data_IF_989907186587
#
_entry.id   IF_989907186587
#
_cell.length_a   1.000
_cell.length_b   1.000
_cell.length_c   1.000
_cell.angle_alpha   90.00
_cell.angle_beta   90.00
_cell.angle_gamma   90.00
#
_symmetry.space_group_name_H-M   'P 1'
#
loop_
_entity.id
_entity.type
_entity.pdbx_description
1 polymer ?
#
# COMPACT_ATOMS: atom_id res chain seq x y z
N UNK A 1 -2.72 23.80 -8.91
CA UNK A 1 -2.67 24.98 -9.28
C UNK A 1 -1.86 24.72 -10.60
N UNK A 2 -3.02 25.69 -11.86
CA UNK A 2 -2.97 25.71 -12.85
C UNK A 2 -1.39 26.60 -13.02
N UNK A 3 -1.15 26.51 -14.80
CA UNK A 3 0.05 27.18 -15.37
C UNK A 3 -0.19 28.77 -14.67
N UNK A 4 -1.46 29.53 -14.53
CA UNK A 4 -1.99 30.55 -14.44
C UNK A 4 -1.77 30.89 -13.02
N UNK A 5 -1.41 30.12 -12.23
CA UNK A 5 -1.45 29.78 -10.63
C UNK A 5 -2.89 29.75 -9.92
N UNK A 6 -3.77 29.77 -10.70
CA UNK A 6 -5.49 29.43 -10.10
C UNK A 6 -5.15 28.08 -9.64
N UNK A 7 -6.54 27.58 -9.25
CA UNK A 7 -6.87 26.60 -8.93
C UNK A 7 -8.06 25.93 -10.54
N UNK A 8 -7.72 24.64 -10.27
CA UNK A 8 -9.19 24.31 -11.17
C UNK A 8 -9.92 23.91 -10.38
N UNK A 9 -11.49 24.83 -11.01
CA UNK A 9 -12.27 24.05 -10.66
C UNK A 9 -13.43 23.92 -12.01
N UNK A 10 -14.09 23.29 -11.68
CA UNK A 10 -14.41 21.81 -10.57
C UNK A 10 -13.17 21.22 -10.87
N UNK A 11 -13.07 20.75 -9.46
CA UNK A 11 -11.87 19.69 -9.37
C UNK A 11 -12.81 18.42 -8.49
N UNK A 12 -11.96 17.05 -9.25
CA UNK A 12 -13.25 15.45 -9.20
C UNK A 12 -11.65 14.93 -8.75
N UNK A 13 -11.76 14.51 -7.30
CA UNK A 13 -10.63 13.61 -6.78
C UNK A 13 -10.44 12.65 -6.97
N UNK A 14 -11.72 12.07 -7.89
CA UNK A 14 -11.93 10.56 -8.36
C UNK A 14 -11.91 10.30 -9.71
N UNK A 15 -11.28 11.61 -10.60
CA UNK A 15 -11.70 11.36 -12.00
C UNK A 15 -9.84 11.04 -12.38
N UNK A 16 -9.75 10.06 -13.45
CA UNK A 16 -8.69 9.68 -13.63
C UNK A 16 -8.95 9.86 -15.12
N UNK A 17 -7.65 10.46 -16.00
CA UNK A 17 -7.88 10.06 -17.34
C UNK A 17 -6.69 9.85 -17.70
N UNK A 18 -6.37 8.77 -18.97
CA UNK A 18 -5.05 7.96 -19.36
C UNK A 18 -4.55 9.17 -20.33
N UNK A 19 -3.44 9.75 -19.84
CA UNK A 19 -2.71 10.55 -20.94
C UNK A 19 -3.41 11.89 -21.17
N UNK A 20 -2.95 12.71 -22.37
CA UNK A 20 -3.75 13.89 -23.13
C UNK A 20 -3.75 14.73 -21.93
N UNK A 21 -4.58 15.95 -22.13
CA UNK A 21 -4.49 16.97 -22.11
C UNK A 21 -5.31 17.89 -20.54
N UNK A 22 -5.94 16.33 -19.96
CA UNK A 22 -6.87 16.77 -18.75
C UNK A 22 -5.87 15.57 -17.83
N UNK A 23 -5.38 14.57 -18.14
CA UNK A 23 -4.42 14.17 -16.97
C UNK A 23 -3.50 14.91 -16.17
N UNK A 24 -4.13 15.12 -14.91
CA UNK A 24 -3.04 15.69 -13.67
C UNK A 24 -1.95 14.66 -13.25
N UNK A 25 -2.73 13.60 -13.02
CA UNK A 25 -1.94 12.39 -12.27
C UNK A 25 -1.07 11.35 -13.37
N UNK A 26 0.17 10.42 -13.33
CA UNK A 26 0.16 10.03 -13.98
C UNK A 26 -0.73 8.24 -13.46
N UNK A 27 -1.39 7.89 -14.29
CA UNK A 27 -2.05 6.52 -13.84
C UNK A 27 -2.28 6.21 -12.65
N UNK A 28 -3.46 7.44 -12.13
CA UNK A 28 -3.79 7.54 -10.60
C UNK A 28 -5.17 8.87 -10.74
N UNK A 29 -5.42 8.87 -9.77
CA UNK A 29 -6.27 10.01 -9.40
C UNK A 29 -6.03 10.66 -8.11
N UNK A 30 -6.33 12.13 -8.08
CA UNK A 30 -6.22 12.41 -6.46
C UNK A 30 -6.57 12.06 -5.22
N UNK A 31 -6.89 11.17 -5.28
CA UNK A 31 -7.04 10.22 -3.72
C UNK A 31 -5.68 9.10 -3.68
N UNK A 32 -5.16 8.76 -4.56
CA UNK A 32 -4.15 8.01 -4.76
C UNK A 32 -3.20 8.79 -4.33
N UNK A 33 -3.32 10.02 -5.23
CA UNK A 33 -1.99 10.72 -4.88
C UNK A 33 -1.57 11.73 -4.14
N UNK A 34 -2.71 11.96 -2.99
CA UNK A 34 -2.83 12.40 -1.56
C UNK A 34 -1.88 11.80 -0.74
N UNK A 35 -1.85 10.26 -0.33
CA UNK A 35 -1.24 9.68 0.16
C UNK A 35 0.07 9.25 -0.63
N UNK A 36 0.32 9.74 -2.06
CA UNK A 36 1.78 9.69 -2.21
C UNK A 36 2.46 10.12 -1.68
N UNK A 37 3.09 10.34 -0.45
CA UNK A 37 3.88 10.66 0.44
C UNK A 37 4.69 9.66 1.55
N UNK A 38 5.32 8.40 0.52
CA UNK A 38 6.06 7.76 1.41
C UNK A 38 7.63 8.05 1.91
N UNK A 39 8.18 9.22 1.35
CA UNK A 39 9.25 9.72 2.00
C UNK A 39 9.05 10.50 3.56
N UNK A 40 7.90 11.03 3.46
CA UNK A 40 7.63 11.54 4.81
C UNK A 40 6.09 11.68 5.53
N UNK A 41 5.55 10.31 5.86
CA UNK A 41 4.35 10.08 6.22
C UNK A 41 3.82 10.90 7.00
N UNK A 42 4.94 11.32 8.47
CA UNK A 42 4.63 12.48 9.44
C UNK A 42 4.70 13.49 9.16
N UNK A 43 5.03 14.40 8.20
CA UNK A 43 4.59 15.64 7.36
C UNK A 43 3.52 15.27 6.65
N UNK A 44 3.07 14.40 5.89
CA UNK A 44 1.39 14.34 5.33
C UNK A 44 0.63 14.07 6.79
N UNK A 45 0.83 13.67 7.72
CA UNK A 45 -0.23 13.49 9.11
C UNK A 45 -0.05 15.13 9.56
N UNK A 46 0.89 15.78 9.67
CA UNK A 46 0.97 16.68 10.06
C UNK A 46 0.09 17.80 9.22
N UNK A 47 0.31 17.44 7.48
CA UNK A 47 -0.61 18.91 7.24
C UNK A 47 -1.70 18.04 7.16
N UNK A 48 -2.30 16.86 7.43
CA UNK A 48 -3.92 16.40 7.94
C UNK A 48 -4.30 17.26 8.97
N UNK A 49 -3.56 17.88 10.22
CA UNK A 49 -3.73 18.52 11.22
C UNK A 49 -3.94 17.42 12.38
N UNK A 50 -2.92 16.33 11.96
CA UNK A 50 -2.98 15.21 13.26
C UNK A 50 -3.23 13.70 12.42
N UNK A 51 -3.17 13.11 13.18
CA UNK A 51 -3.06 11.55 13.16
C UNK A 51 -4.95 11.27 13.00
N UNK A 52 -5.79 11.86 14.33
CA UNK A 52 -7.10 11.79 13.80
C UNK A 52 -8.01 11.81 12.22
N UNK A 53 -7.57 13.40 11.53
CA UNK A 53 -7.95 13.69 10.14
C UNK A 53 -7.38 12.91 9.49
N UNK A 54 -5.97 12.62 9.41
CA UNK A 54 -5.23 11.87 8.41
C UNK A 54 -6.03 10.05 8.08
N UNK A 55 -6.18 9.55 9.83
CA UNK A 55 -6.95 8.28 9.41
C UNK A 55 -8.71 8.32 9.03
N UNK A 56 -9.37 9.42 9.55
CA UNK A 56 -10.44 9.43 9.05
C UNK A 56 -10.48 9.76 7.16
N UNK A 57 -9.37 10.30 6.46
CA UNK A 57 -9.22 10.56 4.84
C UNK A 57 -8.89 9.60 4.70
N UNK A 58 -7.96 8.76 5.05
CA UNK A 58 -7.32 7.09 4.80
C UNK A 58 -8.23 6.24 5.21
N UNK A 59 -9.53 6.19 5.87
CA UNK A 59 -10.31 5.46 6.14
C UNK A 59 -11.53 5.85 4.85
N UNK A 60 -12.03 6.82 4.58
CA UNK A 60 -12.28 7.05 3.25
C UNK A 60 -12.38 6.56 2.11
N UNK A 61 -10.62 6.74 1.77
CA UNK A 61 -10.07 6.15 0.74
C UNK A 61 -10.17 4.76 0.38
N UNK A 62 -10.38 3.87 1.10
CA UNK A 62 -10.00 2.17 1.40
C UNK A 62 -11.95 2.03 1.05
N UNK A 63 -12.98 2.85 1.12
CA UNK A 63 -14.62 3.13 1.05
C UNK A 63 -15.51 4.02 0.08
N UNK A 64 -14.39 4.65 -0.36
CA UNK A 64 -14.78 5.37 -1.28
C UNK A 64 -15.43 4.76 -2.83
N UNK A 65 -16.46 4.93 -3.54
CA UNK A 65 -16.44 4.20 -4.64
C UNK A 65 -17.17 4.89 -6.07
N UNK A 66 -16.75 6.20 -5.37
CA UNK A 66 -16.89 7.39 -6.63
C UNK A 66 -16.25 6.83 -8.29
N UNK A 67 -16.89 7.32 -9.43
CA UNK A 67 -16.37 6.66 -10.09
C UNK A 67 -15.08 7.62 -11.00
N UNK A 68 -14.00 6.52 -11.28
CA UNK A 68 -12.78 7.84 -11.93
C UNK A 68 -13.36 7.67 -13.53
N UNK A 69 -14.42 8.02 -14.09
CA UNK A 69 -14.51 7.69 -15.48
C UNK A 69 -14.20 6.69 -16.78
N UNK A 70 -14.73 7.12 -17.54
CA UNK A 70 -14.45 5.79 -18.59
C UNK A 70 -13.43 6.09 -19.50
N UNK A 71 -12.29 7.22 -18.90
CA UNK A 71 -11.25 7.38 -19.50
C UNK A 71 -10.12 6.92 -18.53
N UNK A 72 -10.21 6.32 -17.16
CA UNK A 72 -8.98 5.70 -16.22
C UNK A 72 -7.97 5.07 -16.91
N UNK A 73 -6.98 5.08 -16.02
CA UNK A 73 -5.85 4.30 -16.87
C UNK A 73 -6.38 2.83 -16.57
N UNK A 74 -6.40 1.79 -17.54
CA UNK A 74 -6.50 0.22 -17.14
C UNK A 74 -5.23 -0.42 -16.06
N UNK A 75 -4.48 0.46 -16.04
CA UNK A 75 -3.45 0.21 -14.68
C UNK A 75 -4.09 0.24 -13.23
N UNK A 76 -5.35 0.79 -13.38
CA UNK A 76 -5.78 1.52 -11.91
C UNK A 76 -6.62 -0.17 -11.47
N UNK A 77 -6.10 -0.99 -10.84
CA UNK A 77 -6.87 -2.39 -11.08
C UNK A 77 -6.72 -3.05 -9.76
N UNK A 78 -7.32 -3.99 -9.13
CA UNK A 78 -7.68 -4.22 -7.79
C UNK A 78 -7.78 -3.57 -6.62
N UNK A 79 -8.85 -2.86 -6.79
CA UNK A 79 -9.80 -1.50 -6.34
C UNK A 79 -10.62 -2.03 -4.98
N UNK A 80 -10.02 -1.51 -3.94
CA UNK A 80 -10.67 -1.25 -2.29
C UNK A 80 -10.81 0.14 -2.51
N UNK A 81 -12.30 0.95 -2.55
CA UNK A 81 -12.75 1.68 -2.48
C UNK A 81 -11.74 2.50 -3.86
N UNK A 82 -10.89 3.63 -3.32
CA UNK A 82 -9.81 4.54 -4.46
C UNK A 82 -8.74 3.71 -4.23
N UNK A 83 -8.35 2.73 -3.07
CA UNK A 83 -6.83 1.86 -3.32
C UNK A 83 -6.58 1.03 -4.77
N UNK A 84 -5.60 1.12 -5.49
CA UNK A 84 -5.65 0.33 -6.45
C UNK A 84 -4.42 -0.62 -6.57
N UNK A 85 -4.63 -1.65 -5.99
CA UNK A 85 -3.32 -2.42 -5.75
C UNK A 85 -2.80 -3.11 -7.15
N UNK A 86 -3.59 -3.05 -8.05
CA UNK A 86 -2.69 -3.26 -9.35
C UNK A 86 -1.41 -1.96 -9.79
N UNK A 87 -1.98 -1.49 -9.16
CA UNK A 87 -0.17 0.16 -9.48
C UNK A 87 0.32 0.39 -8.51
N UNK A 88 1.34 0.84 -8.54
CA UNK A 88 2.65 0.94 -7.71
C UNK A 88 2.64 2.45 -6.44
N UNK A 89 1.34 3.13 -7.41
CA UNK A 89 1.09 4.45 -6.51
C UNK A 89 0.65 4.14 -5.30
N UNK A 90 -0.20 2.92 -5.29
CA UNK A 90 -0.60 2.52 -3.46
C UNK A 90 -0.32 1.68 -3.17
N UNK A 91 1.03 0.86 -3.10
CA UNK A 91 1.56 -0.03 -2.80
C UNK A 91 2.19 0.18 -1.31
N UNK A 92 2.17 1.36 -0.75
CA UNK A 92 2.70 1.55 0.75
C UNK A 92 1.34 2.23 1.52
N UNK A 93 0.69 2.64 1.08
CA UNK A 93 -0.46 3.45 1.13
C UNK A 93 -1.58 2.51 2.55
N UNK A 94 -1.52 1.31 2.22
CA UNK A 94 -1.94 0.07 3.22
C UNK A 94 -1.34 0.40 4.49
N UNK A 95 0.12 0.07 4.55
CA UNK A 95 1.10 0.54 5.63
C UNK A 95 0.99 1.59 6.48
N UNK A 96 0.55 2.84 5.93
CA UNK A 96 0.55 4.65 6.60
C UNK A 96 -0.58 4.38 7.69
N UNK A 97 -1.09 3.20 7.92
CA UNK A 97 -2.08 3.36 9.17
C UNK A 97 -1.36 2.85 10.15
N UNK A 98 0.10 2.38 10.13
CA UNK A 98 0.88 2.20 11.26
C UNK A 98 1.65 3.32 11.97
N UNK A 99 1.72 4.29 11.16
CA UNK A 99 2.22 6.05 11.18
C UNK A 99 1.57 6.44 12.33
N UNK A 100 0.18 5.85 12.27
CA UNK A 100 -0.73 6.76 13.09
C UNK A 100 -1.23 6.16 13.90
N UNK A 101 -0.50 4.68 14.59
CA UNK A 101 -0.98 4.32 15.67
C UNK A 101 -1.62 3.03 15.61
N UNK A 102 -2.63 3.15 14.69
CA UNK A 102 -3.00 1.72 13.68
C UNK A 102 -3.01 0.50 12.94
N UNK A 103 -1.49 0.13 13.20
CA UNK A 103 -0.99 -0.99 13.22
C UNK A 103 -1.97 -2.46 12.67
N UNK A 104 -2.93 -2.51 13.57
CA UNK A 104 -3.73 -3.57 13.13
C UNK A 104 -4.67 -3.47 12.07
N UNK A 105 -4.75 -1.95 11.51
CA UNK A 105 -5.51 -1.65 10.66
C UNK A 105 -4.78 -2.12 8.76
N UNK A 106 -3.11 -1.92 8.77
CA UNK A 106 -2.61 -2.33 8.58
C UNK A 106 -2.43 -3.74 8.15
N UNK A 107 -2.25 -4.56 9.13
CA UNK A 107 -2.56 -5.90 9.58
C UNK A 107 -3.53 -6.42 8.47
N UNK A 108 -4.94 -6.07 8.55
CA UNK A 108 -6.18 -6.78 8.16
C UNK A 108 -6.24 -6.10 6.72
N UNK A 109 -5.94 -4.58 6.41
CA UNK A 109 -5.67 -4.85 4.54
C UNK A 109 -4.71 -5.62 3.99
N UNK A 110 -3.18 -5.86 4.80
CA UNK A 110 -2.54 -6.22 3.82
C UNK A 110 -2.67 -8.11 3.37
N UNK A 111 -3.21 -8.14 4.32
CA UNK A 111 -4.03 -9.75 4.37
C UNK A 111 -4.72 -10.03 3.43
N UNK A 112 -5.86 -9.04 3.69
CA UNK A 112 -7.11 -9.03 2.32
C UNK A 112 -6.39 -8.83 1.09
N UNK A 113 -5.49 -7.92 0.68
CA UNK A 113 -4.90 -7.48 -0.03
C UNK A 113 -4.19 -8.83 -0.59
N UNK A 114 -3.99 -9.96 -0.13
CA UNK A 114 -3.05 -10.68 -0.32
C UNK A 114 -4.01 -12.08 -1.01
N UNK A 115 -4.46 -12.20 -0.07
CA UNK A 115 -5.59 -12.99 0.01
C UNK A 115 -6.89 -12.84 -1.52
N UNK A 116 -6.71 -11.62 -1.83
CA UNK A 116 -8.07 -11.50 -2.76
C UNK A 116 -7.49 -11.35 -3.99
N UNK A 117 -6.02 -10.68 -4.30
CA UNK A 117 -5.38 -10.20 -5.07
C UNK A 117 -4.39 -11.12 -5.79
N UNK A 118 -4.05 -12.34 -5.19
CA UNK A 118 -2.56 -13.35 -5.38
C UNK A 118 -3.21 -14.56 -5.22
N UNK A 119 -3.27 -15.04 -6.40
CA UNK A 119 -3.97 -16.57 -6.44
C UNK A 119 -3.04 -17.49 -6.88
N UNK A 120 -2.99 -18.86 -6.65
CA UNK A 120 -2.03 -20.07 -7.31
C UNK A 120 -2.46 -20.10 -8.42
N UNK A 121 -2.28 -19.37 -9.70
CA UNK A 121 -3.22 -19.94 -11.27
C UNK A 121 -2.13 -18.64 -11.98
N UNK A 122 -2.54 -18.83 -13.21
CA UNK A 122 -1.84 -18.76 -14.04
C UNK A 122 -1.80 -16.68 -14.23
N UNK A 123 -2.76 -16.91 -14.24
CA UNK A 123 -3.17 -15.18 -14.08
C UNK A 123 -3.65 -15.09 -12.68
N UNK A 124 -3.22 -15.22 -11.63
CA UNK A 124 -3.19 -14.85 -10.34
C UNK A 124 -2.91 -13.46 -9.56
N UNK A 125 -1.85 -12.41 -10.39
CA UNK A 125 -1.51 -11.58 -10.15
C UNK A 125 -2.72 -10.70 -10.80
N UNK A 126 -3.36 -9.80 -9.82
CA UNK A 126 -4.50 -8.34 -10.46
C UNK A 126 -3.29 -7.50 -11.33
N UNK A 127 -3.36 -6.98 -12.25
CA UNK A 127 -2.54 -5.75 -13.09
C UNK A 127 -1.83 -6.62 -13.36
N UNK A 128 -0.51 -6.17 -13.96
CA UNK A 128 0.67 -6.01 -14.49
C UNK A 128 1.53 -6.50 -13.87
N UNK A 129 2.99 -7.44 -14.21
CA UNK A 129 3.78 -7.23 -13.35
C UNK A 129 4.39 -6.24 -12.45
N UNK A 130 4.61 -5.77 -13.37
CA UNK A 130 5.86 -4.76 -13.45
C UNK A 130 7.10 -4.71 -13.29
N UNK A 131 8.04 -5.51 -14.15
CA UNK A 131 9.21 -5.86 -13.67
C UNK A 131 9.59 -6.74 -12.55
N UNK A 132 8.62 -7.10 -11.60
CA UNK A 132 8.66 -7.90 -10.49
C UNK A 132 8.23 -7.00 -9.30
N UNK A 133 7.82 -6.01 -9.41
CA UNK A 133 7.20 -5.26 -7.81
C UNK A 133 5.81 -5.61 -7.73
N UNK A 134 5.33 -6.11 -7.88
CA UNK A 134 3.49 -7.21 -7.74
C UNK A 134 4.05 -8.20 -6.75
N UNK A 135 5.27 -9.10 -7.24
CA UNK A 135 5.45 -10.14 -6.46
C UNK A 135 6.71 -9.64 -5.27
N UNK A 136 7.25 -8.72 -5.50
CA UNK A 136 8.61 -7.90 -4.37
C UNK A 136 7.40 -7.59 -3.43
N UNK A 137 6.05 -6.73 -3.82
CA UNK A 137 5.67 -6.86 -2.34
C UNK A 137 4.63 -7.91 -1.76
N UNK A 138 4.12 -9.11 -2.89
CA UNK A 138 3.81 -10.20 -2.29
C UNK A 138 4.68 -10.64 -1.39
N UNK A 139 6.16 -11.26 -1.73
CA UNK A 139 6.99 -11.56 -0.90
C UNK A 139 7.33 -10.79 0.46
N UNK A 140 7.51 -9.76 0.66
CA UNK A 140 7.89 -8.66 1.86
C UNK A 140 6.68 -8.65 2.68
N UNK A 141 5.39 -8.32 2.18
CA UNK A 141 4.56 -8.40 2.97
C UNK A 141 4.06 -9.86 3.46
N UNK A 142 4.14 -10.99 2.86
CA UNK A 142 4.03 -12.49 2.93
C UNK A 142 5.23 -12.88 4.46
N UNK A 143 6.32 -12.25 4.41
CA UNK A 143 7.29 -12.07 5.61
C UNK A 143 6.79 -11.46 6.49
N UNK A 144 5.66 -10.64 6.59
CA UNK A 144 4.98 -9.67 7.55
C UNK A 144 5.85 -7.98 7.87
N UNK A 145 6.40 -7.47 6.53
CA UNK A 145 7.08 -6.27 7.10
C UNK A 145 7.17 -5.69 5.11
N UNK A 146 7.41 -4.58 5.13
CA UNK A 146 7.25 -4.35 3.91
C UNK A 146 8.33 -2.63 4.23
N UNK A 147 9.14 -2.50 3.31
CA UNK A 147 10.20 -1.00 2.98
C UNK A 147 9.26 0.07 2.68
N UNK A 148 8.56 1.01 3.14
CA UNK A 148 7.28 1.80 2.87
C UNK A 148 7.88 3.01 2.28
N UNK A 149 9.42 3.13 2.83
CA UNK A 149 9.99 4.45 2.44
C UNK A 149 11.52 3.58 2.00
N UNK A 150 11.97 3.28 1.05
CA UNK A 150 12.89 2.55 0.51
C UNK A 150 14.32 3.75 0.34
N UNK A 151 14.40 4.57 0.55
CA UNK A 151 15.24 5.41 1.27
C UNK A 151 15.82 5.19 2.35
N UNK A 152 15.26 5.05 3.98
CA UNK A 152 15.78 5.14 4.77
C UNK A 152 16.21 3.50 5.73
N UNK A 153 15.75 2.78 4.58
CA UNK A 153 15.92 1.56 5.02
C UNK A 153 15.23 0.91 6.44
N UNK A 154 13.97 1.55 6.70
CA UNK A 154 12.96 1.13 8.25
C UNK A 154 12.04 0.10 7.31
N UNK A 155 11.49 -1.16 7.89
CA UNK A 155 10.76 -1.66 7.43
C UNK A 155 9.46 -1.52 8.78
N UNK A 156 8.09 -1.40 7.95
CA UNK A 156 7.08 -1.37 8.67
C UNK A 156 6.28 -2.96 9.22
N UNK A 157 5.93 -3.38 10.11
CA UNK A 157 5.38 -4.59 10.04
C UNK A 157 3.55 -4.44 10.02
N UNK A 158 3.46 -5.22 8.74
CA UNK A 158 2.29 -6.01 8.07
C UNK A 158 1.75 -7.03 9.37
N UNK A 159 1.42 -8.25 8.22
CA UNK A 159 0.74 -9.39 9.13
C UNK A 159 1.10 -10.68 8.19
N UNK A 160 2.32 -11.37 8.38
CA UNK A 160 2.91 -12.58 8.00
C UNK A 160 1.87 -13.43 7.85
N UNK A 161 1.95 -14.20 6.08
CA UNK A 161 1.28 -15.25 5.37
C UNK A 161 1.41 -16.66 6.17
N UNK A 162 2.92 -16.76 6.27
CA UNK A 162 2.95 -17.83 6.26
C UNK A 162 3.62 -18.51 7.22
N UNK A 163 3.92 -19.25 8.45
CA UNK A 163 4.48 -19.61 9.33
C UNK A 163 6.24 -19.37 9.21
N UNK A 164 6.54 -20.12 8.05
CA UNK A 164 8.06 -19.81 8.50
C UNK A 164 8.32 -19.15 6.52
N UNK A 165 9.17 -18.33 7.00
CA UNK A 165 9.70 -18.40 5.33
C UNK A 165 11.53 -17.93 5.53
N UNK A 166 12.26 -18.05 4.23
CA UNK A 166 13.38 -18.24 4.52
C UNK A 166 13.97 -17.49 3.32
N UNK A 167 14.72 -16.88 2.95
CA UNK A 167 15.81 -16.01 2.13
C UNK A 167 17.16 -16.15 2.40
N UNK A 168 18.16 -16.61 1.29
CA UNK A 168 19.12 -16.23 1.14
C UNK A 168 19.76 -15.28 0.77
N UNK A 169 20.63 -14.67 1.73
CA UNK A 169 21.14 -13.23 2.00
C UNK A 169 22.53 -13.09 1.48
N UNK A 170 22.93 -12.23 0.95
CA UNK A 170 24.52 -11.64 0.68
C UNK A 170 25.87 -12.51 1.78
N UNK A 171 26.43 -13.27 1.38
CA UNK A 171 27.90 -13.54 2.26
C UNK A 171 27.10 -15.25 2.77
N UNK A 172 26.44 -15.79 2.39
CA UNK A 172 25.75 -16.98 2.25
C UNK A 172 25.31 -17.45 3.16
N UNK A 173 24.71 -16.23 4.24
CA UNK A 173 23.63 -16.28 4.98
C UNK A 173 21.98 -16.76 4.97
N UNK A 174 21.60 -16.96 6.20
CA UNK A 174 19.86 -17.30 5.67
C UNK A 174 19.26 -16.27 6.57
N UNK A 175 18.27 -15.43 6.27
CA UNK A 175 17.03 -14.30 7.28
C UNK A 175 16.18 -15.37 6.59
N UNK A 176 15.37 -15.48 7.92
CA UNK A 176 14.55 -16.14 8.48
C UNK A 176 13.05 -15.68 9.30
N UNK A 177 12.05 -15.54 9.15
CA UNK A 177 11.00 -15.10 9.81
C UNK A 177 10.31 -16.61 10.26
N UNK A 178 9.89 -16.61 10.93
CA UNK A 178 9.00 -17.62 11.96
C UNK A 178 7.58 -17.15 12.95
N UNK A 179 6.34 -17.30 12.19
CA UNK A 179 5.36 -16.62 12.68
C UNK A 179 4.67 -17.84 13.67
N UNK A 180 5.35 -17.61 14.82
CA UNK A 180 4.04 -18.37 15.53
C UNK A 180 2.72 -18.12 15.91
N UNK A 181 2.08 -19.09 15.71
CA UNK A 181 0.40 -19.27 15.49
C UNK A 181 0.01 -18.53 15.05
N UNK A 182 0.47 -18.10 13.52
CA UNK A 182 0.13 -17.51 12.60
C UNK A 182 -1.47 -18.46 12.30
N UNK A 183 -2.88 -17.83 11.69
CA UNK A 183 -3.35 -18.24 10.99
C UNK A 183 -4.55 -17.12 10.20
N UNK A 184 -5.70 -18.07 9.65
CA UNK A 184 -6.74 -17.30 9.27
C UNK A 184 -7.35 -16.02 10.09
N UNK A 185 -7.62 -16.32 11.56
CA UNK A 185 -7.34 -15.14 12.59
C UNK A 185 -6.77 -14.38 13.33
N UNK A 186 -5.83 -14.93 13.07
CA UNK A 186 -4.24 -14.69 14.28
C UNK A 186 -3.24 -13.73 13.60
N UNK A 187 -3.88 -12.68 12.98
CA UNK A 187 -2.90 -11.70 11.30
C UNK A 187 -2.70 -10.31 12.33
N UNK A 188 -2.67 -10.49 13.77
CA UNK A 188 -2.42 -9.38 14.36
C UNK A 188 -1.02 -9.88 15.26
N UNK A 189 0.39 -9.04 14.81
CA UNK A 189 1.60 -9.28 15.66
C UNK A 189 1.74 -8.88 17.05
N UNK A 190 2.17 -9.29 18.09
CA UNK A 190 1.64 -9.34 19.70
C UNK A 190 3.41 -8.79 19.83
N UNK A 191 4.20 -9.35 19.34
CA UNK A 191 5.96 -9.63 19.67
C UNK A 191 6.23 -9.85 18.49
N UNK A 192 7.86 -9.21 18.96
CA UNK A 192 9.00 -9.28 17.48
C UNK A 192 9.81 -9.66 18.02
N UNK A 193 10.90 -10.41 17.59
CA UNK A 193 11.86 -10.65 18.23
C UNK A 193 13.33 -10.71 17.35
N UNK A 194 14.00 -9.99 17.46
CA UNK A 194 15.07 -9.92 16.14
C UNK A 194 16.20 -10.90 16.87
N UNK A 195 16.71 -11.84 16.53
CA UNK A 195 17.96 -12.67 17.02
C UNK A 195 18.05 -13.06 18.28
N UNK A 196 16.57 -12.97 19.01
CA UNK A 196 16.38 -13.82 20.60
C UNK A 196 16.03 -12.64 21.42
N UNK A 197 16.61 -11.57 20.61
CA UNK A 197 16.14 -9.73 21.35
C UNK A 197 14.94 -9.46 20.83
N UNK A 198 14.12 -8.81 21.87
CA UNK A 198 12.56 -7.91 21.68
C UNK A 198 12.99 -6.77 21.32
#
# INVERSE_FOLDING_TARGET
KLSDGSWLTPYDPARSVHGGTGSYFCEGNGWQYTFFVPQDVYGLINLFGGDKPFLERLNQFFVNNDSMGDEASADITGLIGQYAHGNEPSHHISYMYAYAGQQWKTAEKVRYIMDEFYKDTPDGIIGNEDCGQMSAWYILSSMGFYQMNPADGVYVFGSPRFDKMSVQVRGGKTFTVEAENNSKENIYIQKVFLNGKP
#
